data_IF_141424140598
#
_entry.id   IF_141424140598
#
_cell.length_a   1.000
_cell.length_b   1.000
_cell.length_c   1.000
_cell.angle_alpha   90.00
_cell.angle_beta   90.00
_cell.angle_gamma   90.00
#
_symmetry.space_group_name_H-M   'P 1'
#
loop_
_entity.id
_entity.type
_entity.pdbx_description
1 polymer ?
#
# COMPACT_ATOMS: atom_id res chain seq x y z
N UNK A 1 8.16 -20.21 39.13
CA UNK A 1 6.92 -19.97 37.33
C UNK A 1 7.02 -18.82 36.89
N UNK A 2 7.88 -18.62 35.75
CA UNK A 2 7.65 -17.88 34.68
C UNK A 2 6.65 -18.33 33.70
N UNK A 3 5.68 -16.85 33.77
CA UNK A 3 4.71 -16.97 32.79
C UNK A 3 5.18 -16.09 31.44
N UNK A 4 5.29 -17.05 30.16
CA UNK A 4 5.46 -16.54 29.42
C UNK A 4 3.95 -15.41 28.56
N UNK A 5 4.54 -14.39 28.75
CA UNK A 5 3.62 -13.52 28.21
C UNK A 5 3.65 -13.62 27.08
N UNK A 6 2.87 -14.12 26.10
CA UNK A 6 3.14 -14.11 24.29
C UNK A 6 2.55 -13.15 24.15
N UNK A 7 3.74 -12.70 23.17
CA UNK A 7 3.76 -11.19 22.70
C UNK A 7 2.24 -11.10 21.55
N UNK A 8 1.20 -10.15 21.96
CA UNK A 8 0.34 -10.13 20.72
C UNK A 8 1.31 -9.86 19.22
N UNK A 9 1.31 -10.55 18.45
CA UNK A 9 1.63 -10.23 16.88
C UNK A 9 0.11 -9.36 16.52
N UNK A 10 0.51 -8.04 16.00
CA UNK A 10 -0.37 -8.00 15.18
C UNK A 10 -0.92 -9.06 13.64
N UNK A 11 -2.41 -8.53 13.39
CA UNK A 11 -2.76 -9.33 12.47
C UNK A 11 -1.87 -9.06 11.34
N UNK A 12 -1.33 -9.93 10.37
CA UNK A 12 -0.26 -9.47 9.16
C UNK A 12 -1.51 -8.78 8.24
N UNK A 13 -0.81 -7.69 7.55
CA UNK A 13 -1.57 -6.84 6.41
C UNK A 13 -1.90 -7.34 5.14
N UNK A 14 -3.39 -7.68 5.17
CA UNK A 14 -3.90 -7.85 3.62
C UNK A 14 -3.75 -7.15 2.64
N UNK A 15 -3.26 -8.11 1.66
CA UNK A 15 -2.83 -7.07 0.20
C UNK A 15 -3.27 -5.85 -0.06
N UNK A 16 -4.55 -5.80 0.17
CA UNK A 16 -5.32 -4.43 -0.39
C UNK A 16 -4.67 -3.18 0.98
N UNK A 17 -4.39 -4.10 2.01
CA UNK A 17 -3.84 -2.80 3.20
C UNK A 17 -2.90 -2.50 2.96
N UNK A 18 -1.72 -3.53 2.33
CA UNK A 18 -0.49 -3.19 1.62
C UNK A 18 -0.50 -2.04 0.60
N UNK A 19 -1.10 -2.43 -0.35
CA UNK A 19 -0.86 -1.19 -1.64
C UNK A 19 -1.38 0.04 -1.03
N UNK A 20 -3.15 0.12 -0.44
CA UNK A 20 -3.40 1.41 0.30
C UNK A 20 -1.71 2.03 1.13
N UNK A 21 -1.48 1.32 1.89
CA UNK A 21 -0.02 1.72 2.65
C UNK A 21 0.93 2.77 1.64
N UNK A 22 1.22 1.73 0.99
CA UNK A 22 2.06 1.82 -0.02
C UNK A 22 1.80 3.51 -0.86
N UNK A 23 0.58 3.21 -1.50
CA UNK A 23 -0.06 4.05 -1.93
C UNK A 23 -0.17 5.54 -1.31
N UNK A 24 -0.26 5.91 0.10
CA UNK A 24 -0.33 6.91 1.48
C UNK A 24 0.84 7.56 1.03
N UNK A 25 1.92 6.49 1.58
CA UNK A 25 3.57 6.54 1.31
C UNK A 25 4.01 7.50 0.34
N UNK A 26 3.88 6.92 -1.68
CA UNK A 26 3.87 7.80 -2.10
C UNK A 26 3.27 8.71 -2.80
N UNK A 27 2.01 9.20 -2.20
CA UNK A 27 1.55 10.37 -2.13
C UNK A 27 2.18 11.18 -1.39
N UNK A 28 2.19 11.35 -0.20
CA UNK A 28 3.01 12.27 0.99
C UNK A 28 4.67 12.26 0.19
N UNK A 29 5.27 11.56 -0.48
CA UNK A 29 6.69 11.95 -1.46
C UNK A 29 6.28 13.04 -1.78
N UNK A 30 5.15 12.47 -3.00
CA UNK A 30 4.81 14.07 -4.29
C UNK A 30 4.69 14.88 -3.71
N UNK A 31 4.02 14.89 -2.49
CA UNK A 31 3.95 16.08 -2.28
C UNK A 31 4.58 17.32 -1.42
N UNK A 32 5.72 16.45 -1.23
CA UNK A 32 7.32 17.04 -0.86
C UNK A 32 8.00 17.14 -1.67
N UNK A 33 7.95 16.60 -3.56
CA UNK A 33 8.77 16.64 -4.48
C UNK A 33 8.66 18.06 -5.59
N UNK A 34 9.74 18.80 -5.47
CA UNK A 34 9.29 19.71 -6.85
C UNK A 34 8.84 19.32 -8.05
N UNK A 35 8.41 19.65 -9.00
CA UNK A 35 8.41 19.62 -10.50
C UNK A 35 8.96 18.94 -10.95
N UNK A 36 9.29 17.60 -11.76
CA UNK A 36 10.47 17.33 -12.49
C UNK A 36 10.20 15.47 -11.98
N UNK A 37 10.82 14.78 -13.51
CA UNK A 37 10.70 13.23 -13.99
C UNK A 37 10.38 12.68 -12.52
N UNK A 38 10.93 12.89 -11.21
CA UNK A 38 11.07 11.76 -9.93
C UNK A 38 9.41 12.04 -9.52
N UNK A 39 8.93 13.36 -9.56
CA UNK A 39 7.60 13.66 -9.20
C UNK A 39 6.58 12.73 -10.43
N UNK A 40 7.16 13.08 -11.75
CA UNK A 40 6.29 11.97 -12.43
C UNK A 40 6.40 10.75 -12.51
N UNK A 41 7.35 10.01 -12.21
CA UNK A 41 7.48 8.52 -11.98
C UNK A 41 6.61 7.96 -10.84
N UNK A 42 6.66 8.60 -9.61
CA UNK A 42 6.05 8.62 -8.57
C UNK A 42 4.74 8.68 -8.63
N UNK A 43 4.14 9.70 -9.60
CA UNK A 43 2.70 10.24 -10.09
C UNK A 43 2.20 8.76 -10.94
N UNK A 44 2.86 8.19 -11.93
CA UNK A 44 2.63 7.08 -12.46
C UNK A 44 2.58 6.10 -11.64
N UNK A 45 3.43 5.66 -10.78
CA UNK A 45 3.30 4.66 -9.64
C UNK A 45 2.29 4.57 -8.62
N UNK A 46 1.96 5.73 -8.59
CA UNK A 46 0.38 5.81 -7.78
C UNK A 46 -0.83 5.09 -8.43
N UNK A 47 -0.99 6.06 -9.88
CA UNK A 47 -2.16 5.07 -10.77
C UNK A 47 -2.03 3.61 -11.28
N UNK A 48 -0.41 3.16 -11.59
CA UNK A 48 -0.50 1.75 -11.18
C UNK A 48 -1.01 1.10 -9.77
N UNK A 49 -0.96 1.46 -8.78
CA UNK A 49 -1.17 0.50 -7.60
C UNK A 49 -3.20 0.97 -7.91
N UNK A 50 -3.59 1.68 -8.18
CA UNK A 50 -4.94 2.28 -8.27
C UNK A 50 -5.40 1.06 -9.08
N UNK A 51 -4.74 1.01 -9.86
CA UNK A 51 -5.07 -0.20 -11.06
C UNK A 51 -5.16 -1.39 -10.32
N UNK A 52 -3.77 -2.09 -9.86
CA UNK A 52 -3.95 -3.18 -9.01
C UNK A 52 -4.93 -2.97 -8.12
N UNK A 53 -5.16 -2.00 -7.52
CA UNK A 53 -6.70 -2.49 -6.58
C UNK A 53 -8.25 -2.95 -6.84
N UNK A 54 -7.93 -1.96 -7.98
CA UNK A 54 -9.30 -2.60 -8.91
C UNK A 54 -9.01 -3.70 -9.85
N UNK A 55 -7.85 -3.54 -10.29
CA UNK A 55 -7.87 -5.65 -10.62
C UNK A 55 -8.38 -6.79 -9.73
N UNK A 56 -7.61 -6.64 -8.40
CA UNK A 56 -8.00 -7.32 -7.42
C UNK A 56 -9.21 -7.58 -6.91
N UNK A 57 -10.42 -6.45 -6.73
CA UNK A 57 -11.17 -6.31 -6.66
C UNK A 57 -12.20 -7.01 -7.55
N UNK A 58 -11.63 -6.73 -9.04
CA UNK A 58 -12.20 -7.68 -10.31
C UNK A 58 -12.12 -8.88 -10.42
N UNK A 59 -11.11 -9.50 -10.03
CA UNK A 59 -10.41 -11.14 -9.85
C UNK A 59 -11.41 -11.69 -8.52
N UNK A 60 -11.18 -10.81 -7.47
CA UNK A 60 -11.95 -11.58 -5.87
C UNK A 60 -14.07 -11.66 -6.24
N UNK A 61 -14.23 -10.69 -7.24
CA UNK A 61 -16.02 -10.95 -7.72
C UNK A 61 -16.06 -12.05 -8.45
N UNK A 62 -15.02 -12.31 -9.39
CA UNK A 62 -15.22 -13.65 -10.42
C UNK A 62 -14.81 -15.03 -9.47
N UNK A 63 -14.44 -14.71 -8.25
CA UNK A 63 -14.41 -16.44 -7.60
C UNK A 63 -15.54 -17.14 -7.16
#
# INVERSE_FOLDING_TARGET
MKTIRKRKRSEPHTFEQRLDEHRVRLESRLAQLPRGAEREQIAARIEQLRTAVELNAMLSMSE
#
